data_IF_803985064163
#
_entry.id   IF_803985064163
#
_cell.length_a   1.000
_cell.length_b   1.000
_cell.length_c   1.000
_cell.angle_alpha   90.00
_cell.angle_beta   90.00
_cell.angle_gamma   90.00
#
_symmetry.space_group_name_H-M   'P 1'
#
loop_
_entity.id
_entity.type
_entity.pdbx_description
1 polymer ?
#
# COMPACT_ATOMS: atom_id res chain seq x y z
N UNK A 1 -32.53 -18.11 4.53
CA UNK A 1 -34.14 -17.63 4.43
C UNK A 1 -33.63 -16.68 5.98
N UNK A 2 -34.03 -15.56 5.91
CA UNK A 2 -34.05 -14.40 6.88
C UNK A 2 -35.33 -14.64 7.58
N UNK A 3 -35.90 -14.95 9.06
CA UNK A 3 -36.92 -14.45 8.91
C UNK A 3 -37.88 -12.91 8.91
N UNK A 4 -38.79 -12.42 8.54
CA UNK A 4 -39.58 -11.44 7.94
C UNK A 4 -39.96 -11.08 9.20
N UNK A 5 -39.16 -10.36 10.10
CA UNK A 5 -39.75 -9.80 11.35
C UNK A 5 -40.13 -8.20 11.26
N UNK A 6 -41.83 -7.55 11.06
CA UNK A 6 -41.81 -6.56 10.78
C UNK A 6 -41.64 -5.91 11.79
N UNK A 7 -40.88 -4.69 11.90
CA UNK A 7 -40.34 -3.64 13.07
C UNK A 7 -41.60 -2.94 13.39
N UNK A 8 -42.13 -2.65 14.66
CA UNK A 8 -42.67 -1.77 15.00
C UNK A 8 -41.81 -0.57 15.82
N UNK A 9 -42.21 0.88 15.25
CA UNK A 9 -42.17 1.94 16.27
C UNK A 9 -42.68 2.82 17.33
N UNK A 10 -42.71 3.33 17.87
CA UNK A 10 -43.59 4.15 18.56
C UNK A 10 -42.94 5.64 18.47
N UNK A 11 -44.36 6.91 17.74
CA UNK A 11 -43.58 7.96 17.51
C UNK A 11 -45.12 8.84 18.86
N UNK A 12 -44.29 10.24 19.44
CA UNK A 12 -45.30 11.15 19.97
C UNK A 12 -45.95 11.77 18.81
N UNK A 13 -46.98 12.32 19.52
CA UNK A 13 -47.94 12.26 18.49
C UNK A 13 -47.95 13.73 17.83
N UNK A 14 -47.37 13.47 16.70
CA UNK A 14 -47.41 14.91 15.46
C UNK A 14 -48.87 14.87 15.00
N UNK A 15 -49.39 15.77 14.85
CA UNK A 15 -50.56 16.36 14.84
C UNK A 15 -50.54 16.68 13.24
N UNK A 16 -51.30 16.10 12.21
CA UNK A 16 -50.87 15.66 11.11
C UNK A 16 -50.99 16.06 9.70
N UNK A 17 -50.24 16.03 8.50
CA UNK A 17 -51.28 16.32 7.40
C UNK A 17 -51.09 15.09 6.76
N UNK A 18 -52.03 14.90 6.12
CA UNK A 18 -52.49 13.74 5.39
C UNK A 18 -52.11 13.90 3.72
N UNK A 19 -51.52 12.69 3.10
CA UNK A 19 -51.01 12.57 2.20
C UNK A 19 -50.24 11.19 1.84
N UNK A 20 -50.82 9.94 2.25
CA UNK A 20 -50.33 9.03 1.41
C UNK A 20 -51.08 7.22 2.00
N UNK A 21 -51.65 6.31 1.52
CA UNK A 21 -51.91 5.34 1.34
C UNK A 21 -51.17 4.40 2.49
N UNK A 22 -51.53 4.12 3.45
CA UNK A 22 -50.99 3.54 4.27
C UNK A 22 -52.06 2.06 5.20
N UNK A 23 -51.01 1.38 5.04
CA UNK A 23 -51.88 -0.05 6.06
C UNK A 23 -51.67 -0.02 7.17
N UNK A 24 -52.28 0.07 8.27
CA UNK A 24 -52.90 -0.21 9.42
C UNK A 24 -52.54 1.05 10.48
N UNK A 25 -53.37 2.10 11.35
CA UNK A 25 -52.72 2.99 12.36
C UNK A 25 -53.26 2.01 13.57
N UNK A 26 -52.63 1.37 14.37
CA UNK A 26 -53.17 1.30 15.69
C UNK A 26 -52.40 2.11 16.58
N UNK A 27 -53.59 2.48 17.82
CA UNK A 27 -53.24 3.26 18.72
C UNK A 27 -52.48 2.95 20.37
N UNK A 28 -51.97 2.92 20.63
CA UNK A 28 -51.89 2.81 22.14
C UNK A 28 -51.10 3.66 23.08
N UNK A 29 -51.71 3.91 24.07
CA UNK A 29 -51.49 4.68 25.06
C UNK A 29 -50.15 6.18 24.68
N UNK A 30 -51.10 6.96 23.90
CA UNK A 30 -50.18 8.49 23.63
C UNK A 30 -49.10 8.18 22.75
N UNK A 31 -48.93 7.10 22.00
CA UNK A 31 -48.27 7.40 20.85
C UNK A 31 -49.12 6.13 19.32
N UNK A 32 -48.59 6.94 18.26
CA UNK A 32 -48.84 6.32 16.68
C UNK A 32 -47.87 5.23 16.38
N UNK A 33 -48.71 4.27 16.05
CA UNK A 33 -47.53 2.67 15.93
C UNK A 33 -47.32 3.43 13.94
N UNK A 34 -45.91 4.23 13.39
CA UNK A 34 -45.59 4.07 11.87
C UNK A 34 -45.30 2.88 11.43
N UNK A 35 -45.89 2.27 10.38
CA UNK A 35 -45.56 1.31 9.60
C UNK A 35 -44.24 1.51 8.64
N UNK A 36 -43.57 0.62 8.07
CA UNK A 36 -42.46 0.67 7.35
C UNK A 36 -41.98 -0.34 6.67
N UNK A 37 -41.67 -0.43 5.14
CA UNK A 37 -41.33 -0.84 4.15
C UNK A 37 -40.22 -1.61 4.70
N UNK A 38 -40.40 -3.54 4.47
CA UNK A 38 -39.44 -4.46 4.62
C UNK A 38 -38.51 -4.65 4.05
N UNK A 39 -37.67 -3.89 3.46
CA UNK A 39 -37.15 -4.09 2.60
C UNK A 39 -35.49 -4.03 2.82
N UNK A 40 -35.21 -4.06 4.06
CA UNK A 40 -34.17 -4.09 5.19
C UNK A 40 -33.52 -2.70 5.29
N UNK A 41 -34.16 -2.21 5.00
CA UNK A 41 -33.47 -0.31 5.59
C UNK A 41 -34.99 0.19 6.64
N UNK A 42 -35.56 -0.39 7.38
CA UNK A 42 -36.97 -0.12 7.81
C UNK A 42 -36.36 0.46 9.19
N UNK A 43 -35.05 0.04 9.26
CA UNK A 43 -34.15 0.78 10.47
C UNK A 43 -34.08 2.20 10.50
N UNK A 44 -33.42 2.80 9.22
CA UNK A 44 -32.77 3.86 8.83
C UNK A 44 -34.18 4.91 8.26
N UNK A 45 -35.52 3.95 8.03
CA UNK A 45 -36.82 4.32 7.35
C UNK A 45 -36.97 4.94 8.47
N UNK A 46 -37.07 4.01 10.00
CA UNK A 46 -37.53 4.80 11.52
C UNK A 46 -37.28 5.97 11.69
N UNK A 47 -35.78 5.44 11.78
CA UNK A 47 -34.83 7.42 11.89
C UNK A 47 -35.40 8.24 11.40
N UNK A 48 -35.55 8.09 10.01
CA UNK A 48 -36.06 8.98 9.34
C UNK A 48 -37.08 9.80 9.40
N UNK A 49 -38.12 8.91 9.50
CA UNK A 49 -39.75 9.14 10.24
C UNK A 49 -39.53 9.99 11.05
N UNK A 50 -38.89 9.65 12.18
CA UNK A 50 -39.03 9.64 13.71
C UNK A 50 -38.08 11.42 13.95
N UNK A 51 -37.27 11.99 12.82
CA UNK A 51 -36.35 12.76 12.39
C UNK A 51 -37.31 13.92 11.47
N UNK A 52 -38.45 13.68 11.15
CA UNK A 52 -39.13 14.15 10.06
C UNK A 52 -38.24 14.49 8.93
N UNK A 53 -37.38 13.50 8.70
CA UNK A 53 -37.10 13.23 7.30
C UNK A 53 -38.06 11.74 6.01
N UNK A 54 -38.30 12.48 4.76
CA UNK A 54 -39.08 11.46 4.03
C UNK A 54 -38.54 10.12 4.26
N UNK A 55 -39.45 9.16 4.52
CA UNK A 55 -38.83 7.59 4.31
C UNK A 55 -38.31 7.14 3.53
N UNK A 56 -38.18 7.53 2.07
CA UNK A 56 -37.54 7.60 0.63
C UNK A 56 -36.19 7.74 1.13
N UNK A 57 -35.77 8.83 2.14
CA UNK A 57 -34.30 9.22 2.44
C UNK A 57 -33.26 8.33 3.34
N UNK A 58 -33.92 7.15 3.44
CA UNK A 58 -33.30 6.17 4.51
C UNK A 58 -31.78 6.36 4.49
N UNK A 59 -31.87 5.97 3.22
CA UNK A 59 -30.32 5.77 2.58
C UNK A 59 -29.51 7.21 2.77
N UNK A 60 -29.66 8.17 3.04
CA UNK A 60 -28.69 9.47 2.89
C UNK A 60 -28.71 9.23 4.17
N UNK A 61 -30.14 9.03 5.57
CA UNK A 61 -29.58 8.79 7.33
C UNK A 61 -28.18 7.97 7.39
N UNK A 62 -28.38 6.30 6.99
CA UNK A 62 -27.22 5.91 6.59
C UNK A 62 -26.51 6.59 6.06
N UNK A 63 -25.99 7.24 5.31
CA UNK A 63 -24.39 7.65 4.15
C UNK A 63 -24.29 8.49 5.77
N UNK A 64 -24.80 9.45 6.18
CA UNK A 64 -24.99 10.30 7.05
C UNK A 64 -24.05 9.74 8.33
N UNK A 65 -24.47 9.11 9.07
CA UNK A 65 -24.21 7.89 10.13
C UNK A 65 -22.55 7.44 9.45
N UNK A 66 -22.52 6.55 8.51
CA UNK A 66 -21.11 6.21 8.36
C UNK A 66 -20.24 7.35 7.82
N UNK A 67 -20.72 8.33 7.43
CA UNK A 67 -20.05 9.77 7.00
C UNK A 67 -19.22 10.24 8.69
N UNK A 68 -20.12 10.32 9.34
CA UNK A 68 -20.03 10.73 10.47
C UNK A 68 -19.07 9.83 11.39
N UNK A 69 -18.94 7.80 11.15
CA UNK A 69 -18.40 7.07 12.18
C UNK A 69 -16.58 7.50 11.61
N UNK A 70 -16.79 7.37 10.03
CA UNK A 70 -15.58 7.47 9.30
C UNK A 70 -15.31 8.88 9.64
N UNK A 71 -15.90 10.19 9.84
CA UNK A 71 -15.02 11.05 10.11
C UNK A 71 -14.51 11.58 11.61
N UNK A 72 -15.28 10.88 12.53
CA UNK A 72 -15.45 11.55 13.85
C UNK A 72 -14.38 10.16 14.25
N UNK A 73 -13.90 8.98 14.08
CA UNK A 73 -13.41 7.92 14.90
C UNK A 73 -12.15 7.36 13.75
N UNK A 74 -12.81 7.19 12.22
CA UNK A 74 -11.59 6.23 11.52
C UNK A 74 -10.02 7.49 10.92
N UNK A 75 -11.07 8.46 10.64
CA UNK A 75 -10.24 9.62 10.17
C UNK A 75 -8.77 10.14 11.33
N UNK A 76 -9.64 10.51 12.39
CA UNK A 76 -8.44 10.46 13.57
C UNK A 76 -7.43 9.56 14.13
N UNK A 77 -8.31 8.31 13.95
CA UNK A 77 -7.13 7.14 14.33
C UNK A 77 -6.24 6.52 13.72
N UNK A 78 -6.67 7.10 12.17
CA UNK A 78 -5.75 6.62 10.67
C UNK A 78 -4.44 7.58 11.18
N UNK A 79 -5.12 8.91 11.08
CA UNK A 79 -4.38 10.24 11.00
C UNK A 79 -3.14 10.20 12.36
N UNK A 80 -3.69 10.09 13.48
CA UNK A 80 -2.91 9.46 14.78
C UNK A 80 -1.56 8.31 14.70
N UNK A 81 -2.06 7.68 13.43
CA UNK A 81 -1.26 6.29 13.55
C UNK A 81 -0.13 6.97 12.27
N UNK A 82 -0.59 7.44 11.36
CA UNK A 82 -0.03 8.22 10.04
C UNK A 82 1.36 9.12 11.09
N UNK A 83 0.86 9.72 12.16
CA UNK A 83 2.14 10.98 12.29
C UNK A 83 2.98 9.95 13.63
N UNK A 84 2.46 8.92 14.34
CA UNK A 84 2.65 8.02 15.04
C UNK A 84 4.34 7.30 14.73
N UNK A 85 3.73 6.85 13.46
CA UNK A 85 5.04 6.37 12.51
C UNK A 85 5.98 7.20 11.60
N UNK A 86 5.36 8.48 11.07
CA UNK A 86 5.82 9.75 10.94
C UNK A 86 7.28 9.78 12.40
N UNK A 87 6.46 10.33 13.63
CA UNK A 87 7.06 10.54 14.43
C UNK A 87 8.40 10.08 15.03
N UNK A 88 8.18 8.01 14.81
CA UNK A 88 9.13 7.05 15.19
C UNK A 88 10.16 6.84 14.23
N UNK A 89 9.47 6.73 12.98
CA UNK A 89 10.55 6.57 11.96
C UNK A 89 11.23 7.53 10.65
N UNK A 90 10.40 8.52 10.64
CA UNK A 90 10.41 9.44 9.97
C UNK A 90 11.60 9.83 9.31
N UNK A 91 12.57 10.00 10.20
CA UNK A 91 14.12 9.87 10.09
C UNK A 91 14.88 8.69 9.23
N UNK A 92 14.82 7.70 9.81
CA UNK A 92 14.98 6.38 8.89
C UNK A 92 14.27 6.38 7.83
N UNK A 93 12.66 6.56 7.67
CA UNK A 93 12.69 6.58 6.18
C UNK A 93 12.99 7.50 5.55
N UNK A 94 13.34 8.39 5.83
CA UNK A 94 14.07 9.76 4.94
C UNK A 94 15.53 9.45 4.58
N UNK A 95 16.22 8.64 5.44
CA UNK A 95 17.65 8.43 5.51
C UNK A 95 17.94 7.28 4.36
N UNK A 96 19.15 7.52 3.53
CA UNK A 96 19.55 7.32 1.96
C UNK A 96 19.58 6.08 2.17
N UNK A 97 20.57 5.29 3.33
CA UNK A 97 21.24 4.20 3.46
C UNK A 97 20.24 3.37 3.71
N UNK A 98 18.98 3.66 4.78
CA UNK A 98 18.14 2.86 4.82
C UNK A 98 16.88 2.50 3.32
N UNK A 99 16.79 4.05 2.53
CA UNK A 99 16.08 3.66 1.10
C UNK A 99 16.48 2.74 0.33
N UNK A 100 18.32 2.82 0.45
CA UNK A 100 18.88 2.12 -0.74
C UNK A 100 19.01 0.34 -0.13
N UNK A 101 18.99 0.19 1.11
CA UNK A 101 19.35 -1.10 1.56
C UNK A 101 17.37 -1.80 1.55
N UNK A 102 16.62 -0.63 1.70
CA UNK A 102 15.42 -1.22 1.13
C UNK A 102 14.55 -1.58 -0.12
N UNK A 103 15.86 -0.98 -1.14
CA UNK A 103 15.46 -0.97 -2.42
C UNK A 103 15.92 -2.27 -3.04
N UNK A 104 17.02 -2.52 -2.22
CA UNK A 104 17.32 -4.18 -2.24
C UNK A 104 16.65 -5.68 -2.03
N UNK A 105 15.76 -4.96 -0.87
CA UNK A 105 14.52 -6.01 -0.35
C UNK A 105 13.40 -6.16 -1.54
N UNK A 106 13.58 -7.57 -1.93
CA UNK A 106 12.40 -7.63 -3.12
C UNK A 106 11.06 -7.59 -2.64
N UNK A 107 10.42 -7.54 -1.48
CA UNK A 107 9.25 -6.71 -0.87
C UNK A 107 8.82 -5.40 -1.15
N UNK A 108 10.15 -4.68 -0.73
CA UNK A 108 9.83 -2.96 -0.60
C UNK A 108 10.60 -2.41 -2.19
N UNK A 109 11.27 -3.06 -2.80
CA UNK A 109 11.94 -2.43 -3.63
C UNK A 109 12.26 -0.95 -4.10
N UNK A 110 11.01 0.03 -5.11
CA UNK A 110 11.06 1.54 -5.19
C UNK A 110 9.44 1.49 -4.64
N UNK A 111 8.74 0.42 -4.28
CA UNK A 111 7.12 1.26 -3.93
C UNK A 111 6.69 1.59 -2.83
N UNK A 112 7.75 1.85 -1.94
CA UNK A 112 7.23 3.02 -0.98
C UNK A 112 7.46 4.25 -1.15
N UNK A 113 8.43 4.38 -2.54
CA UNK A 113 8.41 6.11 -2.36
C UNK A 113 7.62 6.47 -3.06
N UNK A 114 6.37 7.50 -3.13
CA UNK A 114 5.33 8.21 -3.92
C UNK A 114 5.72 8.91 -4.63
N UNK A 115 7.28 9.58 -4.73
CA UNK A 115 7.85 10.66 -5.52
C UNK A 115 8.54 9.93 -6.66
N UNK A 116 8.20 10.33 -7.48
CA UNK A 116 9.32 9.36 -9.32
C UNK A 116 9.79 10.32 -9.25
N UNK A 117 10.56 11.85 -8.99
CA UNK A 117 11.44 11.67 -9.01
C UNK A 117 12.78 11.01 -7.99
N UNK A 118 12.51 11.19 -7.06
CA UNK A 118 13.15 10.55 -5.67
C UNK A 118 13.22 8.77 -5.93
N UNK A 119 12.52 8.15 -6.73
CA UNK A 119 12.74 6.77 -7.65
C UNK A 119 13.72 7.01 -8.21
N UNK A 120 13.87 7.85 -9.60
CA UNK A 120 14.79 7.69 -10.28
C UNK A 120 16.35 8.25 -9.86
N UNK A 121 16.09 9.13 -8.62
CA UNK A 121 17.35 9.33 -8.06
C UNK A 121 18.31 7.87 -7.16
N UNK A 122 17.18 7.36 -6.26
CA UNK A 122 17.41 6.28 -5.45
C UNK A 122 17.84 5.26 -6.84
N UNK A 123 17.14 5.08 -7.65
CA UNK A 123 17.58 4.33 -8.73
C UNK A 123 19.40 4.57 -9.62
N UNK A 124 19.68 5.62 -9.60
CA UNK A 124 20.95 5.99 -10.59
C UNK A 124 22.00 5.73 -9.10
N UNK A 125 21.35 5.93 -7.54
CA UNK A 125 22.53 5.82 -6.90
C UNK A 125 22.86 4.57 -6.32
N UNK A 126 21.57 3.52 -6.58
CA UNK A 126 21.50 2.41 -6.39
C UNK A 126 22.16 1.33 -7.39
N UNK A 127 22.76 2.22 -8.45
CA UNK A 127 23.45 1.18 -9.59
C UNK A 127 24.93 1.85 -9.46
N UNK A 128 25.16 2.74 -8.96
CA UNK A 128 26.57 2.91 -8.23
C UNK A 128 26.83 2.36 -7.29
N UNK A 129 26.01 2.00 -6.17
CA UNK A 129 26.30 1.41 -5.16
C UNK A 129 26.93 -0.37 -5.17
N UNK A 130 26.24 -0.70 -6.74
CA UNK A 130 26.03 -2.22 -7.18
C UNK A 130 27.68 -2.63 -8.13
N UNK A 131 27.66 -1.08 -8.88
CA UNK A 131 29.05 -0.89 -9.70
C UNK A 131 30.66 -0.68 -8.60
N UNK A 132 30.75 -0.37 -7.61
CA UNK A 132 31.50 -0.43 -6.69
C UNK A 132 31.20 -1.37 -5.56
N UNK A 133 30.17 -2.13 -5.27
CA UNK A 133 30.59 -4.06 -4.84
C UNK A 133 30.85 -4.69 -5.69
N UNK A 134 30.30 -4.36 -6.92
CA UNK A 134 31.24 -5.87 -7.90
C UNK A 134 33.01 -5.20 -8.33
N UNK A 135 33.18 -4.05 -7.96
CA UNK A 135 34.58 -3.34 -8.10
C UNK A 135 35.33 -3.53 -6.57
N UNK A 136 34.54 -3.83 -5.50
CA UNK A 136 35.04 -4.47 -4.80
C UNK A 136 35.45 -6.06 -4.68
N UNK A 137 34.53 -7.00 -5.03
CA UNK A 137 34.23 -8.37 -4.89
C UNK A 137 35.43 -8.80 -6.53
N UNK A 138 35.88 -7.89 -7.65
CA UNK A 138 36.91 -7.94 -8.66
C UNK A 138 37.84 -7.67 -8.09
N UNK A 139 38.23 -7.24 -6.80
CA UNK A 139 39.61 -6.99 -6.68
C UNK A 139 40.25 -8.43 -5.88
N UNK A 140 40.98 -8.94 -6.38
CA UNK A 140 41.50 -10.31 -5.42
C UNK A 140 42.41 -9.99 -4.42
N UNK A 141 42.01 -9.91 -2.88
CA UNK A 141 42.78 -9.67 -1.68
C UNK A 141 42.87 -10.87 -1.02
N UNK A 142 44.18 -11.08 -0.59
CA UNK A 142 44.55 -12.18 0.35
C UNK A 142 43.45 -12.43 1.43
N UNK A 143 42.74 -13.14 1.42
CA UNK A 143 42.59 -14.74 2.71
C UNK A 143 41.16 -15.15 2.78
N UNK A 144 41.71 -16.64 2.75
CA UNK A 144 40.50 -17.89 3.40
C UNK A 144 39.73 -18.22 2.51
N UNK A 145 39.04 -18.90 1.66
CA UNK A 145 39.10 -20.05 2.20
C UNK A 145 39.19 -21.21 0.89
N UNK A 146 38.83 -22.49 0.91
CA UNK A 146 40.08 -23.17 -0.06
C UNK A 146 39.04 -24.23 -0.62
N UNK A 147 39.50 -25.08 -1.60
CA UNK A 147 38.25 -25.98 -2.61
C UNK A 147 37.88 -25.53 -3.78
N UNK A 148 38.43 -25.68 -5.11
CA UNK A 148 39.08 -26.86 -5.83
C UNK A 148 39.58 -26.18 -7.27
N UNK A 149 40.70 -26.56 -7.45
CA UNK A 149 41.56 -26.38 -8.51
C UNK A 149 40.78 -26.62 -9.82
N UNK A 150 40.88 -25.84 -10.88
CA UNK A 150 42.41 -26.22 -11.36
C UNK A 150 43.02 -24.84 -12.81
N UNK A 151 43.88 -24.37 -12.67
CA UNK A 151 44.60 -23.68 -13.33
C UNK A 151 45.01 -23.99 -14.70
N UNK A 152 44.85 -22.20 -15.46
CA UNK A 152 45.59 -22.54 -16.67
C UNK A 152 46.44 -21.28 -16.66
N UNK A 153 47.42 -20.75 -16.60
CA UNK A 153 48.48 -19.62 -16.81
C UNK A 153 48.49 -19.22 -18.37
N UNK A 154 48.43 -17.77 -18.80
CA UNK A 154 48.57 -17.10 -19.83
C UNK A 154 48.50 -15.62 -19.38
N UNK A 155 49.56 -15.34 -19.07
CA UNK A 155 49.44 -13.75 -19.57
C UNK A 155 49.41 -13.47 -20.70
N UNK A 156 48.55 -12.18 -21.19
CA UNK A 156 49.24 -11.66 -21.61
C UNK A 156 48.68 -9.80 -21.93
N UNK A 157 49.92 -8.98 -21.49
CA UNK A 157 50.37 -7.94 -21.97
C UNK A 157 49.16 -6.71 -22.24
N UNK A 158 48.93 -5.57 -21.46
CA UNK A 158 48.63 -4.62 -21.44
C UNK A 158 48.29 -4.09 -22.56
N UNK A 159 46.86 -3.99 -23.24
CA UNK A 159 46.96 -3.27 -24.53
C UNK A 159 45.50 -2.39 -23.94
N UNK A 160 45.86 -1.10 -24.54
CA UNK A 160 44.69 -0.07 -24.63
C UNK A 160 43.25 0.45 -23.79
N UNK A 161 44.09 1.50 -22.98
CA UNK A 161 43.07 2.11 -22.06
C UNK A 161 41.95 2.37 -23.22
N UNK A 162 41.38 2.40 -24.24
CA UNK A 162 40.25 2.09 -25.23
C UNK A 162 39.30 0.87 -24.83
N UNK A 163 39.99 -0.21 -25.21
CA UNK A 163 39.84 -1.62 -24.14
C UNK A 163 38.71 -1.49 -23.17
N UNK A 164 39.57 -0.75 -21.91
CA UNK A 164 38.87 -0.71 -20.90
C UNK A 164 37.80 0.20 -20.64
N UNK A 165 37.33 1.30 -21.59
CA UNK A 165 36.60 2.21 -21.75
C UNK A 165 35.33 1.33 -22.62
N UNK A 166 35.58 0.18 -23.46
CA UNK A 166 34.37 0.00 -24.57
C UNK A 166 33.94 -1.20 -22.92
N UNK A 167 34.97 -1.85 -22.49
CA UNK A 167 34.14 -3.29 -21.60
C UNK A 167 33.42 -2.54 -20.44
N UNK A 168 33.92 -1.31 -19.99
CA UNK A 168 33.14 -0.45 -19.01
C UNK A 168 32.07 -0.13 -19.10
N UNK A 169 31.52 0.40 -20.36
CA UNK A 169 29.96 0.84 -21.18
C UNK A 169 29.37 -0.28 -21.18
N UNK A 170 30.04 -1.51 -22.24
CA UNK A 170 28.98 -2.80 -22.21
C UNK A 170 28.92 -3.71 -20.90
N UNK A 171 29.54 -3.52 -19.56
CA UNK A 171 29.37 -3.80 -18.74
C UNK A 171 28.30 -3.15 -17.82
N UNK A 172 28.76 -1.77 -17.58
CA UNK A 172 27.54 -0.68 -17.16
C UNK A 172 26.24 -1.21 -17.70
N UNK A 173 25.82 -1.21 -19.14
CA UNK A 173 24.97 -1.27 -19.78
C UNK A 173 24.21 -2.52 -19.16
N UNK A 174 24.77 -4.14 -19.08
CA UNK A 174 23.96 -4.96 -18.57
C UNK A 174 23.89 -5.03 -17.19
N UNK A 175 24.70 -3.97 -16.37
CA UNK A 175 24.03 -4.10 -15.06
C UNK A 175 22.97 -3.30 -14.69
N UNK A 176 22.88 -2.03 -15.28
CA UNK A 176 21.79 -0.93 -15.46
C UNK A 176 20.74 -1.96 -15.94
N UNK A 177 20.60 -2.90 -16.87
CA UNK A 177 19.32 -3.65 -17.59
C UNK A 177 19.30 -4.37 -16.34
N UNK A 178 20.08 -5.18 -15.50
CA UNK A 178 20.11 -6.74 -14.22
C UNK A 178 18.96 -5.50 -13.34
N UNK A 179 19.30 -4.44 -12.76
CA UNK A 179 19.11 -3.90 -11.94
C UNK A 179 17.12 -3.15 -12.44
N UNK A 180 16.88 -2.78 -13.82
CA UNK A 180 15.98 -2.04 -14.36
C UNK A 180 14.37 -3.51 -14.14
N UNK A 181 15.32 -4.50 -14.58
CA UNK A 181 14.36 -6.02 -14.61
C UNK A 181 14.06 -6.28 -13.11
N UNK A 182 15.24 -5.92 -12.28
CA UNK A 182 15.51 -6.76 -10.88
C UNK A 182 13.66 -5.35 -10.72
N UNK A 183 14.10 -4.29 -10.38
CA UNK A 183 12.84 -3.63 -9.88
C UNK A 183 11.47 -3.02 -10.35
N UNK A 184 11.21 -3.64 -11.64
CA UNK A 184 10.16 -4.27 -12.45
C UNK A 184 9.29 -5.80 -12.13
N UNK A 185 10.55 -6.47 -11.30
CA UNK A 185 9.71 -7.43 -11.14
C UNK A 185 8.65 -7.57 -10.01
N UNK A 186 7.49 -8.46 -9.87
CA UNK A 186 6.41 -8.37 -9.12
C UNK A 186 6.89 -9.42 -7.88
N UNK A 187 7.72 -10.40 -8.20
CA UNK A 187 8.62 -11.06 -7.55
C UNK A 187 8.55 -10.08 -5.78
N UNK A 188 8.26 -10.93 -4.61
CA UNK A 188 8.57 -10.55 -3.50
C UNK A 188 9.75 -11.30 -2.29
N UNK A 189 9.92 -12.60 -3.07
CA UNK A 189 10.52 -13.49 -2.02
C UNK A 189 12.20 -13.69 -2.56
N UNK A 190 12.94 -13.71 -1.75
CA UNK A 190 14.44 -13.50 -1.69
C UNK A 190 14.68 -14.06 -2.92
N UNK A 191 15.04 -15.82 -3.27
CA UNK A 191 15.27 -16.49 -3.58
C UNK A 191 15.08 -16.03 -5.43
N UNK A 192 14.20 -14.73 -5.72
CA UNK A 192 14.37 -14.12 -7.07
C UNK A 192 15.59 -13.08 -7.14
N UNK A 193 16.14 -12.94 -5.75
CA UNK A 193 17.70 -12.06 -5.88
C UNK A 193 18.12 -13.24 -6.73
N UNK A 194 18.54 -14.39 -6.85
CA UNK A 194 19.39 -15.30 -7.61
C UNK A 194 19.50 -15.00 -9.09
N UNK A 195 18.24 -14.28 -9.48
CA UNK A 195 17.90 -14.33 -10.73
C UNK A 195 18.67 -13.07 -11.71
N UNK A 196 19.68 -12.20 -10.49
CA UNK A 196 20.02 -10.81 -10.83
C UNK A 196 21.01 -10.95 -9.67
N UNK A 197 22.31 -11.26 -10.54
CA UNK A 197 23.62 -11.68 -9.36
C UNK A 197 24.43 -10.36 -9.09
N UNK A 198 23.79 -9.08 -9.59
CA UNK A 198 24.80 -7.91 -9.17
C UNK A 198 24.02 -7.06 -8.01
N UNK A 199 22.75 -7.06 -8.31
CA UNK A 199 21.90 -7.13 -7.27
C UNK A 199 21.87 -8.05 -5.99
N UNK A 200 21.69 -9.25 -6.30
CA UNK A 200 22.13 -10.52 -5.10
C UNK A 200 23.34 -10.29 -4.71
N UNK A 201 24.85 -9.65 -5.32
CA UNK A 201 25.93 -9.56 -4.12
C UNK A 201 25.61 -8.21 -3.54
N UNK A 202 25.13 -7.23 -4.08
CA UNK A 202 24.70 -5.88 -2.94
C UNK A 202 23.96 -5.78 -1.84
N UNK A 203 23.22 -7.03 -1.58
CA UNK A 203 22.33 -7.24 -1.05
C UNK A 203 22.73 -7.99 0.11
#
# INVERSE_FOLDING_TARGET
>A
MCPKTAWTWISPKTVGIEGGSYLGKEQFNDYTVNNTPEDGKCLFSAIADQISIPISNASAVRKDLVDHIRNTLVKPLSQALADGIKKRFGKVLEDEEYILASALIPQFKLNFLNDDKKKLLIREKLLTYIKDVEKEIGKPDQAQNPILATSKDTTPECNNLYDYIEENSESSCKLAEQLNNYLSSQAKNVEHLFCYPAVCAAF
#
